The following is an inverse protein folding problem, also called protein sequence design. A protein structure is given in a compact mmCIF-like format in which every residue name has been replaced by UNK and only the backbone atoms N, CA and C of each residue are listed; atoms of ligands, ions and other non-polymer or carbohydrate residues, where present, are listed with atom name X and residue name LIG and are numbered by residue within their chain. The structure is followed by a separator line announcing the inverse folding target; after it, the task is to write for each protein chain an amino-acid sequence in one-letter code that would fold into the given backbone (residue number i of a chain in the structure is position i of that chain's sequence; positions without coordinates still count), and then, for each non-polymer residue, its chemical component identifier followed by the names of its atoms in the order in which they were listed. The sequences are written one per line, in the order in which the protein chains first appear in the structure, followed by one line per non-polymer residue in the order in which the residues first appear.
data_IF_382309947768
#
_entry.id   IF_382309947768
#
_cell.length_a   1.000
_cell.length_b   1.000
_cell.length_c   1.000
_cell.angle_alpha   90.00
_cell.angle_beta   90.00
_cell.angle_gamma   90.00
#
_symmetry.space_group_name_H-M   'P 1'
#
loop_
_entity.id
_entity.type
_entity.pdbx_description
1 polymer ?
#
# COMPACT_ATOMS: atom_id res chain seq x y z
N UNK A 1 -3.68 28.23 -27.76
CA UNK A 1 -4.76 28.72 -26.78
C UNK A 1 -4.93 28.01 -25.66
N UNK A 2 -4.91 27.93 -24.37
CA UNK A 2 -5.63 27.18 -23.32
C UNK A 2 -6.89 27.15 -23.25
N UNK A 3 -8.11 26.13 -23.42
CA UNK A 3 -9.52 26.08 -23.84
C UNK A 3 -9.64 26.52 -21.97
N UNK A 4 -10.64 27.58 -22.19
CA UNK A 4 -11.18 28.10 -20.72
C UNK A 4 -11.80 27.11 -20.04
N UNK A 5 -12.81 26.18 -20.61
CA UNK A 5 -13.74 25.01 -20.24
C UNK A 5 -12.88 23.60 -20.41
N UNK A 6 -11.83 23.61 -20.86
CA UNK A 6 -11.26 21.97 -20.27
C UNK A 6 -11.42 22.02 -18.66
N UNK A 7 -11.70 20.78 -18.86
CA UNK A 7 -11.93 20.25 -17.06
C UNK A 7 -10.41 20.68 -16.71
N UNK A 8 -10.78 21.61 -15.67
CA UNK A 8 -9.20 21.24 -14.34
C UNK A 8 -9.05 19.76 -14.44
N UNK A 9 -7.06 19.80 -14.65
CA UNK A 9 -7.46 18.26 -14.65
C UNK A 9 -7.90 17.56 -12.89
N UNK A 10 -8.29 17.11 -12.80
CA UNK A 10 -8.55 15.52 -12.05
C UNK A 10 -7.95 15.57 -11.01
N UNK A 11 -7.69 16.02 -9.70
CA UNK A 11 -6.41 16.37 -9.36
C UNK A 11 -5.93 14.82 -8.65
N UNK A 12 -5.04 14.35 -8.57
CA UNK A 12 -5.04 12.73 -8.64
C UNK A 12 -5.39 12.33 -7.65
N UNK A 13 -6.10 11.50 -6.57
CA UNK A 13 -6.61 11.51 -5.15
C UNK A 13 -5.47 11.15 -4.49
N UNK A 14 -4.43 10.62 -4.85
CA UNK A 14 -2.96 10.14 -4.06
C UNK A 14 -2.65 11.45 -3.32
N UNK A 15 -2.80 12.63 -4.33
CA UNK A 15 -2.36 13.81 -3.61
C UNK A 15 -3.30 14.93 -3.24
N UNK A 16 -4.57 14.53 -2.55
CA UNK A 16 -5.26 14.79 -1.74
C UNK A 16 -4.86 15.19 -1.02
N UNK A 17 -4.65 16.80 -0.32
CA UNK A 17 -4.36 16.82 0.88
C UNK A 17 -4.68 16.71 2.12
N UNK A 18 -6.35 16.50 2.28
CA UNK A 18 -6.85 15.69 3.33
C UNK A 18 -6.71 14.34 3.95
N UNK A 19 -6.16 13.90 2.92
CA UNK A 19 -5.54 12.42 2.78
C UNK A 19 -4.56 12.65 3.41
N UNK A 20 -3.43 13.40 3.41
CA UNK A 20 -1.86 13.66 3.52
C UNK A 20 -1.92 14.04 4.95
N UNK A 21 -2.78 14.38 5.18
CA UNK A 21 -3.20 15.45 6.84
C UNK A 21 -3.76 13.87 7.50
N UNK A 22 -4.17 13.47 7.10
CA UNK A 22 -4.31 11.94 8.09
C UNK A 22 -3.11 10.97 8.10
N UNK A 23 -3.01 10.96 7.07
CA UNK A 23 -1.14 10.12 7.41
C UNK A 23 -0.31 10.82 8.28
N UNK A 24 -0.77 12.20 7.87
CA UNK A 24 0.69 13.00 9.47
C UNK A 24 -0.11 13.12 10.78
N UNK A 25 -1.87 13.02 10.89
CA UNK A 25 -2.59 12.38 12.37
C UNK A 25 -2.26 11.12 13.11
N UNK A 26 -1.10 10.52 11.98
CA UNK A 26 -0.95 8.85 12.46
C UNK A 26 0.28 8.53 12.63
N UNK A 27 0.44 8.05 13.95
CA UNK A 27 1.85 7.65 14.72
C UNK A 27 2.05 6.50 14.03
N UNK A 28 2.17 6.12 12.99
CA UNK A 28 2.45 4.95 12.01
C UNK A 28 4.23 4.82 12.47
N UNK A 29 4.75 5.52 13.08
CA UNK A 29 5.92 4.93 13.27
C UNK A 29 6.67 5.00 14.89
N UNK A 30 5.49 4.54 15.21
CA UNK A 30 5.57 4.20 17.17
C UNK A 30 6.10 2.45 16.95
N UNK A 31 7.30 2.52 17.47
CA UNK A 31 7.65 0.98 17.33
C UNK A 31 6.99 -0.53 17.67
N UNK A 32 5.64 -0.55 18.89
CA UNK A 32 4.22 -1.06 18.85
C UNK A 32 3.83 -1.28 17.72
N UNK A 33 3.41 -0.23 16.67
CA UNK A 33 2.39 0.15 15.05
C UNK A 33 3.18 -1.09 14.25
N UNK A 34 4.87 -0.91 14.34
CA UNK A 34 5.62 -1.20 13.49
C UNK A 34 5.55 -2.86 13.53
N UNK A 35 5.46 -3.39 14.87
CA UNK A 35 5.86 -4.80 15.63
C UNK A 35 4.55 -5.29 15.47
N UNK A 36 2.87 -5.07 15.80
CA UNK A 36 1.56 -5.87 15.72
C UNK A 36 1.81 -5.84 13.81
N UNK A 37 2.09 -4.68 13.31
CA UNK A 37 2.05 -4.75 11.84
C UNK A 37 2.61 -5.64 11.04
N UNK A 38 4.05 -5.77 11.44
CA UNK A 38 5.18 -6.60 10.83
C UNK A 38 4.50 -8.18 11.32
N UNK A 39 3.92 -8.68 12.15
CA UNK A 39 3.16 -9.99 13.00
C UNK A 39 1.79 -9.87 11.82
N UNK A 40 1.15 -9.06 12.11
CA UNK A 40 -0.01 -9.70 10.60
C UNK A 40 0.96 -9.74 9.00
N UNK A 41 1.54 -9.22 8.69
CA UNK A 41 2.24 -9.28 7.61
C UNK A 41 2.95 -10.93 7.28
N UNK A 42 3.54 -11.25 8.43
CA UNK A 42 3.65 -12.46 8.53
C UNK A 42 2.96 -13.77 8.34
N UNK A 43 1.61 -13.24 9.47
CA UNK A 43 -0.03 -14.11 8.91
C UNK A 43 -0.25 -14.24 7.67
N UNK A 44 -0.22 -12.93 6.90
CA UNK A 44 -0.52 -13.17 5.25
C UNK A 44 0.31 -14.11 4.89
N UNK A 45 1.15 -13.77 4.52
CA UNK A 45 2.51 -14.69 3.88
C UNK A 45 2.77 -16.03 4.15
N UNK A 46 2.41 -16.63 5.58
CA UNK A 46 2.01 -17.96 6.02
C UNK A 46 0.96 -18.39 5.42
N UNK A 47 0.10 -17.58 5.49
CA UNK A 47 -1.18 -18.16 4.80
C UNK A 47 -1.73 -18.07 3.35
N UNK A 48 -0.90 -17.13 2.69
CA UNK A 48 -0.92 -17.54 1.38
C UNK A 48 -0.15 -18.05 0.80
N UNK A 49 1.34 -18.47 1.30
CA UNK A 49 2.60 -19.22 0.90
C UNK A 49 2.74 -17.90 0.04
N UNK A 50 3.01 -16.77 0.48
CA UNK A 50 4.19 -15.46 -0.42
C UNK A 50 5.03 -14.92 0.31
N UNK A 51 6.04 -15.08 -0.14
CA UNK A 51 7.29 -14.42 0.53
C UNK A 51 7.47 -12.81 0.71
N UNK A 52 6.32 -12.21 0.27
CA UNK A 52 6.66 -10.66 0.72
C UNK A 52 5.25 -10.54 0.80
N UNK A 53 5.21 -9.66 2.24
CA UNK A 53 3.94 -9.13 2.92
C UNK A 53 4.28 -7.77 3.46
N UNK A 54 3.17 -6.54 3.13
CA UNK A 54 4.03 -5.15 3.58
C UNK A 54 2.32 -4.58 3.83
N UNK A 55 2.86 -3.40 4.85
CA UNK A 55 2.24 -2.57 5.37
C UNK A 55 2.97 -1.12 4.80
N UNK A 56 2.08 -0.72 3.61
CA UNK A 56 2.59 0.40 3.14
C UNK A 56 1.49 1.72 3.06
N UNK A 57 2.21 2.85 3.44
CA UNK A 57 1.62 4.42 3.05
C UNK A 57 2.01 5.18 1.59
N UNK A 58 0.96 5.57 1.09
CA UNK A 58 1.23 5.95 -0.18
C UNK A 58 1.39 7.67 0.26
N UNK A 59 2.72 8.67 0.28
CA UNK A 59 2.87 9.91 -0.18
C UNK A 59 2.84 10.87 -0.92
N UNK A 60 2.74 11.90 -1.18
CA UNK A 60 2.70 12.45 -2.71
C UNK A 60 3.95 12.09 -3.89
N UNK A 61 5.11 11.72 -3.40
CA UNK A 61 6.10 11.46 -4.42
C UNK A 61 6.45 9.73 -3.76
N UNK A 62 6.56 9.27 -3.01
CA UNK A 62 6.80 8.03 -2.26
C UNK A 62 5.52 7.45 -1.79
N UNK A 63 6.49 6.08 -1.32
CA UNK A 63 5.78 5.07 -0.65
C UNK A 63 6.37 4.41 0.16
N UNK A 64 6.13 4.46 1.37
CA UNK A 64 6.92 4.31 2.86
C UNK A 64 5.85 3.01 2.87
N UNK A 65 7.57 2.34 3.80
CA UNK A 65 7.21 0.72 4.21
C UNK A 65 6.96 1.06 5.68
N UNK A 66 5.89 0.75 6.48
CA UNK A 66 5.64 0.60 7.58
C UNK A 66 5.63 -0.47 8.44
N UNK A 67 5.33 -1.67 7.88
CA UNK A 67 5.90 -2.93 8.54
C UNK A 67 6.11 -3.58 7.20
N UNK A 68 7.26 -4.69 7.00
CA UNK A 68 7.18 -5.81 6.06
C UNK A 68 7.45 -7.36 6.64
N UNK A 69 7.42 -7.87 5.90
CA UNK A 69 7.89 -9.77 6.11
C UNK A 69 8.13 -9.77 4.50
N UNK A 70 9.78 -10.37 4.78
CA UNK A 70 10.25 -10.76 3.47
C UNK A 70 10.95 -9.89 2.53
N UNK A 71 10.82 -8.87 2.64
CA UNK A 71 11.39 -7.55 2.04
C UNK A 71 13.01 -7.60 2.49
N UNK A 72 13.83 -8.02 1.57
CA UNK A 72 15.57 -7.98 1.97
C UNK A 72 15.97 -6.54 0.27
N UNK A 73 17.24 -6.12 1.02
CA UNK A 73 17.78 -5.26 -0.35
C UNK A 73 17.40 -3.92 -0.31
N UNK A 74 17.30 -3.35 -0.99
CA UNK A 74 17.58 -1.72 -1.23
C UNK A 74 16.21 -0.78 -1.19
N UNK A 75 14.95 -2.06 -0.93
CA UNK A 75 13.76 -1.27 -0.43
C UNK A 75 13.69 -1.16 0.99
N UNK A 76 14.09 -2.40 1.63
CA UNK A 76 14.02 -2.45 3.22
C UNK A 76 14.94 -1.57 3.77
N UNK A 77 16.36 -1.16 3.11
CA UNK A 77 17.34 0.01 3.54
C UNK A 77 16.22 1.30 3.26
N UNK A 78 16.36 1.70 1.89
CA UNK A 78 15.61 3.11 1.71
C UNK A 78 14.41 2.86 2.63
N UNK A 79 13.66 1.98 2.98
CA UNK A 79 12.01 1.66 3.84
C UNK A 79 10.98 2.40 2.68
N UNK A 80 11.09 2.13 1.58
CA UNK A 80 10.56 2.93 0.28
C UNK A 80 10.78 2.83 -0.88
N UNK A 81 9.99 3.16 -1.55
CA UNK A 81 10.53 3.31 -3.18
C UNK A 81 9.80 4.41 -3.61
N UNK A 82 10.25 5.07 -4.93
CA UNK A 82 9.35 6.34 -5.54
C UNK A 82 8.25 6.11 -5.72
N UNK A 83 6.93 6.93 -5.93
CA UNK A 83 5.56 6.72 -5.52
C UNK A 83 5.06 6.09 -7.43
N UNK A 84 5.88 6.50 -8.10
CA UNK A 84 5.65 5.74 -9.89
C UNK A 84 6.41 4.46 -9.72
N UNK A 85 7.23 3.89 -8.97
CA UNK A 85 6.92 2.36 -8.92
C UNK A 85 6.01 2.04 -7.72
N UNK A 86 5.40 2.49 -7.22
CA UNK A 86 4.65 1.94 -6.03
C UNK A 86 3.07 1.17 -6.60
N UNK A 87 3.03 -0.48 -6.38
CA UNK A 87 1.89 -0.85 -7.01
C UNK A 87 0.51 -0.06 -6.27
N UNK A 88 0.80 -0.41 -4.71
CA UNK A 88 -0.30 0.31 -3.73
C UNK A 88 -0.87 1.83 -4.29
N UNK A 89 -0.33 2.98 -5.30
CA UNK A 89 -0.85 4.01 -5.30
C UNK A 89 -2.43 3.52 -6.58
N UNK A 90 -2.42 2.27 -7.12
CA UNK A 90 -3.57 2.01 -8.03
C UNK A 90 -5.04 1.70 -6.78
N UNK A 91 -4.15 0.89 -5.42
CA UNK A 91 -4.98 0.68 -4.39
C UNK A 91 -5.69 1.80 -4.22
N UNK A 92 -5.21 2.97 -3.43
CA UNK A 92 -5.40 4.58 -2.91
C UNK A 92 -6.40 5.36 -4.25
N UNK A 93 -5.80 5.35 -5.09
CA UNK A 93 -6.35 5.87 -6.14
C UNK A 93 -7.70 5.27 -6.43
N UNK A 94 -7.92 3.99 -6.55
CA UNK A 94 -9.26 3.62 -7.17
C UNK A 94 -9.91 3.13 -5.79
N UNK A 95 -9.76 3.04 -4.56
CA UNK A 95 -9.98 3.04 -3.35
C UNK A 95 -10.51 1.39 -3.21
N UNK A 96 -9.84 0.73 -4.17
CA UNK A 96 -10.62 -0.66 -4.42
C UNK A 96 -9.45 -1.65 -4.12
N UNK A 97 -9.60 -2.61 -3.93
CA UNK A 97 -8.19 -3.82 -4.25
C UNK A 97 -7.80 -3.82 -5.62
N UNK A 98 -6.23 -3.94 -5.14
CA UNK A 98 -5.62 -4.12 -6.50
C UNK A 98 -4.74 -5.29 -6.88
N UNK A 99 -5.26 -6.61 -8.04
CA UNK A 99 -4.29 -7.38 -7.76
C UNK A 99 -3.96 -7.77 -9.39
N UNK A 100 -2.38 -7.96 -9.47
CA UNK A 100 -1.87 -8.58 -10.22
C UNK A 100 -1.67 -9.96 -10.50
N UNK A 101 -2.09 -10.21 -11.33
CA UNK A 101 -1.77 -12.28 -11.02
C UNK A 101 -0.15 -12.47 -12.19
N UNK A 102 0.19 -11.72 -13.14
CA UNK A 102 1.40 -11.65 -13.70
C UNK A 102 1.69 -10.48 -14.51
N UNK A 103 2.73 -9.53 -12.97
CA UNK A 103 2.78 -8.13 -13.76
C UNK A 103 4.02 -8.06 -15.48
N UNK A 104 4.33 -9.11 -15.88
CA UNK A 104 5.13 -8.91 -17.20
C UNK A 104 4.08 -8.88 -17.98
N UNK A 105 2.94 -9.19 -18.17
CA UNK A 105 1.72 -8.97 -19.22
C UNK A 105 0.64 -8.05 -18.95
N UNK A 106 0.80 -7.49 -17.09
CA UNK A 106 -0.25 -6.38 -16.86
C UNK A 106 0.28 -5.34 -17.40
N UNK A 107 -0.74 -4.78 -18.66
CA UNK A 107 -0.40 -2.93 -19.17
C UNK A 107 -0.17 -2.00 -17.78
N UNK A 108 -0.67 -2.18 -17.01
CA UNK A 108 -0.57 -1.07 -15.74
C UNK A 108 0.88 -1.26 -15.20
N UNK A 109 1.55 -2.15 -15.21
CA UNK A 109 2.83 -2.52 -14.47
C UNK A 109 3.87 -3.23 -15.25
N UNK A 110 3.52 -3.44 -16.51
CA UNK A 110 5.03 -4.31 -17.08
C UNK A 110 6.30 -3.70 -17.04
N UNK A 111 6.25 -1.98 -17.43
CA UNK A 111 7.19 -1.58 -17.70
C UNK A 111 7.54 -0.90 -16.08
N UNK A 112 6.90 -0.95 -15.04
CA UNK A 112 8.24 -0.86 -14.10
C UNK A 112 9.11 -1.58 -13.27
N UNK A 113 10.05 -0.94 -12.95
CA UNK A 113 11.31 -1.02 -12.64
C UNK A 113 11.49 -2.28 -11.54
N UNK A 114 10.21 -2.35 -10.87
CA UNK A 114 10.02 -3.35 -9.39
C UNK A 114 9.94 -4.93 -10.40
N UNK A 115 9.61 -5.17 -11.69
CA UNK A 115 9.56 -5.73 -12.39
C UNK A 115 10.29 -6.18 -13.49
N UNK A 116 10.82 -5.33 -13.59
CA UNK A 116 11.91 -5.23 -15.09
C UNK A 116 13.36 -5.77 -13.97
N UNK A 117 13.61 -4.88 -13.29
CA UNK A 117 14.74 -5.04 -12.24
C UNK A 117 14.49 -6.11 -11.05
N UNK A 118 13.12 -5.84 -10.60
CA UNK A 118 13.69 -7.08 -9.64
C UNK A 118 13.02 -8.02 -8.84
N UNK A 119 12.27 -8.67 -10.32
CA UNK A 119 11.94 -9.51 -10.44
C UNK A 119 9.88 -10.07 -9.74
N UNK A 120 9.34 -8.78 -9.12
CA UNK A 120 8.17 -8.98 -9.13
C UNK A 120 7.02 -9.58 -10.16
N UNK A 121 6.49 -10.45 -9.78
CA UNK A 121 5.43 -11.17 -10.58
C UNK A 121 3.99 -10.90 -10.19
N UNK A 122 3.61 -11.14 -9.08
CA UNK A 122 1.98 -11.24 -8.69
C UNK A 122 2.52 -10.28 -7.10
N UNK A 123 0.83 -9.54 -7.42
CA UNK A 123 0.75 -8.55 -6.11
C UNK A 123 -0.80 -8.51 -6.18
N UNK A 124 -0.98 -8.62 -4.92
CA UNK A 124 -2.64 -8.18 -3.94
C UNK A 124 -2.48 -7.43 -3.04
N UNK A 125 -3.07 -5.93 -3.28
CA UNK A 125 -3.16 -4.80 -2.34
C UNK A 125 -4.66 -5.29 -1.92
N UNK A 126 -4.73 -4.42 -0.52
CA UNK A 126 -5.98 -4.23 -0.10
C UNK A 126 -6.08 -2.72 0.42
N UNK A 127 -6.50 -1.70 0.27
CA UNK A 127 -6.40 -0.19 0.49
C UNK A 127 -6.93 -0.30 1.52
N UNK A 128 -5.77 0.44 2.70
CA UNK A 128 -5.79 0.57 4.28
C UNK A 128 -6.70 1.70 3.97
N UNK A 129 -8.24 2.08 4.30
CA UNK A 129 -9.24 3.01 4.58
C UNK A 129 -9.38 3.35 5.94
N UNK A 130 -9.07 4.73 6.41
CA UNK A 130 -9.33 5.20 7.47
C UNK A 130 -10.87 4.90 7.96
N UNK A 131 -10.93 5.45 9.35
CA UNK A 131 -12.34 5.46 9.15
C UNK A 131 -12.95 6.77 9.11
N UNK A 132 -12.45 7.76 8.69
CA UNK A 132 -12.27 9.52 8.00
C UNK A 132 -12.61 9.20 6.80
N UNK A 133 -12.55 8.00 6.05
CA UNK A 133 -13.16 7.93 5.20
C UNK A 133 -11.86 7.67 3.67
N UNK A 134 -10.51 8.34 4.31
CA UNK A 134 -8.83 7.87 3.33
C UNK A 134 -8.46 7.09 3.25
N UNK A 135 -8.23 6.58 1.61
CA UNK A 135 -6.93 5.69 1.69
C UNK A 135 -5.40 6.23 1.63
N UNK A 136 -5.24 5.26 2.89
CA UNK A 136 -3.73 6.10 3.35
C UNK A 136 -2.33 5.28 2.58
N UNK A 137 -2.76 4.52 2.17
CA UNK A 137 -1.93 3.33 1.74
C UNK A 137 -2.51 1.82 1.31
N UNK A 138 -1.68 0.54 1.68
CA UNK A 138 -2.37 -0.49 1.08
C UNK A 138 -1.78 -1.47 2.14
N UNK A 139 -2.49 -2.88 2.12
CA UNK A 139 -1.52 -4.00 2.94
C UNK A 139 -1.52 -4.65 1.72
N UNK A 140 -0.44 -5.42 1.43
CA UNK A 140 -0.12 -6.12 0.56
C UNK A 140 0.76 -7.17 0.31
N UNK A 141 0.61 -8.47 -0.56
CA UNK A 141 1.41 -9.49 -0.71
C UNK A 141 1.61 -9.61 -2.07
N UNK A 142 2.84 -10.42 -2.08
CA UNK A 142 3.33 -10.11 -3.05
C UNK A 142 4.78 -11.15 -3.56
N UNK A 143 4.93 -11.63 -5.11
CA UNK A 143 6.01 -12.50 -5.03
C UNK A 143 6.39 -12.79 -6.50
N UNK A 144 7.13 -13.81 -7.06
CA UNK A 144 8.63 -13.65 -7.67
C UNK A 144 7.97 -14.59 -8.74
N UNK A 145 6.59 -15.01 -8.69
CA UNK A 145 5.97 -16.36 -9.30
C UNK A 145 4.98 -15.81 -9.88
N UNK A 146 4.44 -15.69 -11.38
CA UNK A 146 2.84 -15.83 -11.86
C UNK A 146 1.77 -15.92 -10.84
N UNK A 147 0.76 -15.83 -10.27
CA UNK A 147 -0.20 -16.29 -9.44
C UNK A 147 -1.51 -15.86 -9.50
N UNK A 148 -2.59 -16.47 -9.49
CA UNK A 148 -3.86 -15.76 -9.52
C UNK A 148 -4.65 -16.56 -7.71
N UNK A 149 -5.18 -15.54 -7.73
CA UNK A 149 -5.80 -15.08 -5.81
C UNK A 149 -7.30 -15.52 -5.80
N UNK A 150 -7.40 -16.21 -5.19
CA UNK A 150 -8.72 -16.61 -4.96
C UNK A 150 -9.54 -16.22 -3.82
N UNK A 151 -11.09 -16.12 -3.97
CA UNK A 151 -11.68 -15.62 -2.95
C UNK A 151 -11.47 -15.69 -1.27
N UNK A 152 -11.16 -16.51 -0.81
CA UNK A 152 -10.53 -16.96 0.38
C UNK A 152 -9.41 -16.12 0.52
N UNK A 153 -8.41 -16.43 -0.05
CA UNK A 153 -7.30 -15.68 -0.42
C UNK A 153 -7.44 -13.97 0.15
N UNK A 154 -8.01 -14.07 -0.68
CA UNK A 154 -8.83 -12.51 -0.92
C UNK A 154 -9.52 -11.83 0.17
N UNK A 155 -10.20 -12.33 0.97
CA UNK A 155 -11.05 -12.70 2.02
C UNK A 155 -10.18 -12.26 3.72
N UNK A 156 -8.90 -13.15 3.43
CA UNK A 156 -8.29 -12.91 4.15
C UNK A 156 -7.13 -11.63 4.51
N UNK A 157 -6.76 -11.30 3.41
CA UNK A 157 -6.18 -9.94 3.22
C UNK A 157 -7.23 -9.03 3.59
N UNK A 158 -8.55 -9.34 2.92
CA UNK A 158 -9.55 -7.96 3.90
C UNK A 158 -9.49 -7.91 5.20
N UNK A 159 -9.28 -9.05 5.67
CA UNK A 159 -9.41 -9.40 7.50
C UNK A 159 -8.37 -8.59 7.93
N UNK A 160 -7.15 -9.08 7.59
CA UNK A 160 -5.98 -8.56 8.34
C UNK A 160 -5.74 -6.96 7.87
N UNK A 161 -5.92 -6.88 6.90
CA UNK A 161 -6.06 -5.34 6.43
C UNK A 161 -7.04 -4.07 7.47
N UNK A 162 -8.20 -5.01 7.61
CA UNK A 162 -9.12 -4.41 8.70
C UNK A 162 -8.36 -4.25 10.05
N UNK A 163 -8.14 -5.53 10.45
CA UNK A 163 -7.27 -5.25 11.94
C UNK A 163 -6.42 -4.11 11.55
N UNK A 164 -5.28 -4.31 10.49
CA UNK A 164 -3.91 -3.14 10.38
C UNK A 164 -4.82 -1.79 10.44
N UNK A 165 -5.79 -1.73 10.21
CA UNK A 165 -6.33 -0.37 9.97
C UNK A 165 -7.01 0.39 12.00
N UNK A 166 -7.90 -0.67 12.34
CA UNK A 166 -7.94 -0.84 13.52
C UNK A 166 -6.40 -0.68 14.72
N UNK A 167 -5.41 -0.97 14.43
CA UNK A 167 -4.18 -0.89 15.09
C UNK A 167 -3.65 0.53 14.84
N UNK A 168 -3.11 0.94 13.56
CA UNK A 168 -3.01 2.03 13.02
C UNK A 168 -4.22 3.20 13.76
N UNK A 169 -5.38 3.26 14.08
CA UNK A 169 -5.82 3.80 14.28
C UNK A 169 -6.50 4.23 15.66
N UNK A 170 -5.43 3.08 16.75
CA UNK A 170 -5.67 3.31 18.31
C UNK A 170 -4.39 4.22 18.64
N UNK A 171 -3.58 4.82 17.60
CA UNK A 171 -2.39 5.62 17.81
C UNK A 171 -2.82 6.78 17.11
N UNK A 172 -3.74 7.35 17.04
CA UNK A 172 -3.76 9.10 16.52
C UNK A 172 -3.03 9.71 17.38
N UNK A 173 -2.24 10.53 16.84
CA UNK A 173 -1.38 11.49 17.73
C UNK A 173 -2.49 12.53 17.89
N UNK A 174 -2.89 12.86 18.66
CA UNK A 174 -3.70 13.59 19.56
C UNK A 174 -3.25 15.34 19.30
N UNK A 175 -3.36 16.17 18.37
CA UNK A 175 -2.67 17.25 17.78
C UNK A 175 -3.51 18.42 18.86
N UNK A 176 -2.71 18.33 20.06
CA UNK A 176 -3.02 19.27 21.44
C UNK A 176 -3.44 20.94 20.20
N UNK A 177 -4.34 21.38 20.21
CA UNK A 177 -4.92 22.81 19.35
C UNK A 177 -4.07 23.37 20.27
N UNK A 178 -2.53 24.39 20.16
CA UNK A 178 -2.47 25.24 20.24
C UNK A 178 -2.50 26.09 19.38
#
# INVERSE_FOLDING_TARGET
MIDPHAPSPELDPVLDIARLQEIADLDLFAPEVSSILSELTFEACTKLGLPFGLVNVVLDEAQYVVAHHGIVGWIAEAQGTPLEWAFCRFAVRDRSEFVVENAQTDERVKDNPLVTEDGLRCYAGIPLITSRGHAIGSFCVAGSEPRSFDGLEMQILRTLTAEAIRRIERRRVTSAAT
#
